data_IF_237765061223
#
_entry.id   IF_237765061223
#
_cell.length_a   1.000
_cell.length_b   1.000
_cell.length_c   1.000
_cell.angle_alpha   90.00
_cell.angle_beta   90.00
_cell.angle_gamma   90.00
#
_symmetry.space_group_name_H-M   'P 1'
#
loop_
_entity.id
_entity.type
_entity.pdbx_description
1 polymer ?
#
# COMPACT_ATOMS: atom_id res chain seq x y z
N UNK A 1 29.34 9.63 -18.14
CA UNK A 1 28.96 8.64 -18.70
C UNK A 1 27.83 8.05 -17.91
N UNK A 2 27.98 7.81 -16.79
CA UNK A 2 27.05 6.97 -15.64
C UNK A 2 25.50 7.21 -15.81
N UNK A 3 25.03 8.08 -15.82
CA UNK A 3 23.53 8.69 -15.16
C UNK A 3 22.90 8.56 -16.77
N UNK A 4 22.93 8.86 -18.01
CA UNK A 4 22.26 8.55 -19.27
C UNK A 4 22.26 6.82 -19.17
N UNK A 5 23.36 6.31 -19.09
CA UNK A 5 23.57 4.68 -19.43
C UNK A 5 22.06 4.26 -18.31
N UNK A 6 22.44 4.51 -17.13
CA UNK A 6 21.22 4.05 -15.94
C UNK A 6 19.74 4.43 -16.59
N UNK A 7 19.44 5.61 -17.18
CA UNK A 7 17.94 6.35 -17.75
C UNK A 7 17.73 5.31 -18.80
N UNK A 8 18.49 5.09 -19.69
CA UNK A 8 18.58 4.70 -20.85
C UNK A 8 18.25 2.65 -21.16
N UNK A 9 18.93 2.21 -19.77
CA UNK A 9 18.69 0.74 -19.73
C UNK A 9 17.15 0.49 -19.11
N UNK A 10 16.65 1.60 -18.00
CA UNK A 10 15.49 1.61 -17.27
C UNK A 10 14.31 1.46 -18.64
N UNK A 11 14.68 2.84 -19.80
CA UNK A 11 13.44 2.82 -20.44
C UNK A 11 13.72 1.79 -21.84
N UNK A 12 14.64 1.03 -22.04
CA UNK A 12 14.73 -0.06 -22.32
C UNK A 12 14.49 -1.16 -22.52
N UNK A 13 14.04 -1.85 -21.31
CA UNK A 13 13.76 -2.74 -20.22
C UNK A 13 12.21 -2.92 -19.91
N UNK A 14 11.12 -1.38 -20.99
CA UNK A 14 9.74 -1.78 -20.57
C UNK A 14 8.94 -2.81 -21.09
N UNK A 15 8.59 -3.92 -20.68
CA UNK A 15 7.56 -4.86 -21.08
C UNK A 15 6.50 -4.55 -20.45
N UNK A 16 5.84 -3.96 -22.02
CA UNK A 16 4.76 -2.87 -22.09
C UNK A 16 3.71 -4.51 -22.52
N UNK A 17 2.55 -4.48 -21.49
CA UNK A 17 1.61 -5.81 -22.02
C UNK A 17 0.19 -5.40 -21.64
N UNK A 18 -0.64 -5.78 -22.43
CA UNK A 18 -1.75 -5.53 -21.97
C UNK A 18 -2.45 -6.53 -21.03
N UNK A 19 -3.29 -6.19 -19.94
CA UNK A 19 -4.09 -6.81 -18.67
C UNK A 19 -5.16 -6.79 -19.02
N UNK A 20 -6.35 -7.23 -18.47
CA UNK A 20 -7.80 -6.84 -18.23
C UNK A 20 -7.74 -6.00 -16.79
N UNK A 21 -7.90 -5.23 -16.36
CA UNK A 21 -8.12 -4.99 -15.06
C UNK A 21 -9.66 -4.77 -14.87
N UNK A 22 -10.38 -5.67 -13.89
CA UNK A 22 -11.91 -5.85 -13.66
C UNK A 22 -12.47 -4.18 -12.49
N UNK A 23 -13.48 -3.84 -12.96
CA UNK A 23 -13.76 -2.59 -11.82
C UNK A 23 -14.75 -3.35 -11.33
N UNK A 24 -14.66 -3.37 -9.82
CA UNK A 24 -15.51 -3.92 -8.86
C UNK A 24 -16.59 -3.02 -8.83
N UNK A 25 -16.60 -1.89 -9.35
CA UNK A 25 -17.88 -1.01 -9.09
C UNK A 25 -19.03 -1.66 -9.44
N UNK A 26 -19.80 -1.79 -8.47
CA UNK A 26 -21.16 -2.73 -8.94
C UNK A 26 -21.33 -4.52 -9.23
N UNK A 27 -20.29 -4.82 -8.58
CA UNK A 27 -19.82 -6.16 -8.73
C UNK A 27 -20.12 -6.95 -8.07
N UNK A 28 -21.00 -8.08 -8.15
CA UNK A 28 -21.27 -9.19 -6.74
C UNK A 28 -20.03 -9.16 -6.32
N UNK A 29 -18.97 -9.38 -6.51
CA UNK A 29 -17.41 -9.56 -5.97
C UNK A 29 -17.17 -8.88 -4.73
N UNK A 30 -16.53 -9.61 -3.77
CA UNK A 30 -16.33 -8.68 -2.64
C UNK A 30 -15.24 -9.42 -2.09
N UNK A 31 -13.96 -8.85 -2.62
CA UNK A 31 -12.65 -9.15 -2.59
C UNK A 31 -12.46 -9.24 -0.45
N UNK A 32 -11.79 -10.03 -0.25
CA UNK A 32 -11.79 -10.60 1.26
C UNK A 32 -10.04 -10.06 2.13
N UNK A 33 -9.74 -9.70 2.97
CA UNK A 33 -8.67 -9.10 3.05
C UNK A 33 -8.02 -10.27 3.40
N UNK A 34 -8.25 -11.29 4.41
CA UNK A 34 -7.22 -12.91 4.27
C UNK A 34 -7.48 -14.00 3.50
N UNK A 35 -8.26 -13.74 2.31
CA UNK A 35 -8.35 -14.71 1.11
C UNK A 35 -7.77 -14.09 -0.32
N UNK A 36 -8.26 -12.61 -0.63
CA UNK A 36 -7.57 -12.14 -1.24
C UNK A 36 -6.90 -11.43 -1.43
N UNK A 37 -6.19 -10.94 -0.21
CA UNK A 37 -5.33 -9.68 -0.07
C UNK A 37 -5.28 -8.59 0.65
N UNK A 38 -6.37 -8.14 -0.22
CA UNK A 38 -7.70 -6.83 -0.04
C UNK A 38 -8.87 -6.88 -0.21
N UNK A 39 -9.26 -5.37 0.47
CA UNK A 39 -10.58 -5.14 0.95
C UNK A 39 -10.76 -3.83 0.55
N UNK A 40 -11.96 -3.22 -0.24
CA UNK A 40 -12.90 -1.81 -0.05
C UNK A 40 -13.72 -1.97 1.09
N UNK A 41 -13.46 -0.54 1.89
CA UNK A 41 -14.10 -0.75 3.60
C UNK A 41 -15.16 1.00 3.12
N UNK A 42 -15.88 0.69 3.68
CA UNK A 42 -16.79 2.38 4.03
C UNK A 42 -16.22 2.41 5.18
N UNK A 43 -15.76 3.84 5.62
CA UNK A 43 -15.50 4.52 6.73
C UNK A 43 -14.99 5.94 6.34
N UNK A 44 -15.72 6.80 6.98
CA UNK A 44 -15.96 8.41 6.64
C UNK A 44 -15.20 8.96 8.06
N UNK A 45 -13.84 9.81 7.11
CA UNK A 45 -13.28 10.46 8.28
C UNK A 45 -13.89 11.77 8.20
N UNK A 46 -14.38 12.44 9.25
CA UNK A 46 -15.04 13.70 9.27
C UNK A 46 -14.03 14.91 9.31
N UNK A 47 -13.41 16.03 8.64
CA UNK A 47 -12.99 16.82 8.27
C UNK A 47 -11.72 16.97 7.55
N UNK A 48 -11.41 15.51 6.95
CA UNK A 48 -10.91 15.13 5.64
C UNK A 48 -10.71 16.53 4.45
N UNK A 49 -11.60 17.02 4.19
CA UNK A 49 -11.72 18.13 3.35
C UNK A 49 -11.18 19.44 3.79
N UNK A 50 -10.94 19.51 4.90
CA UNK A 50 -10.79 20.84 5.33
C UNK A 50 -8.79 20.58 5.76
N UNK A 51 -8.33 19.60 5.66
CA UNK A 51 -6.63 19.50 5.50
C UNK A 51 -6.07 19.95 4.04
N UNK A 52 -5.10 20.38 4.03
CA UNK A 52 -4.34 21.30 3.48
C UNK A 52 -2.83 20.73 3.07
N UNK A 53 -2.12 20.28 3.88
CA UNK A 53 -1.11 20.23 3.43
C UNK A 53 -0.53 18.43 4.08
N UNK A 54 0.81 18.13 4.18
CA UNK A 54 0.80 16.37 4.79
C UNK A 54 0.71 16.30 6.13
N UNK A 55 1.01 16.98 6.49
CA UNK A 55 1.27 17.35 8.13
C UNK A 55 -0.68 16.98 8.90
N UNK A 56 -1.35 17.77 8.38
CA UNK A 56 -2.87 17.76 8.53
C UNK A 56 -3.54 16.41 8.17
N UNK A 57 -2.96 15.86 7.14
CA UNK A 57 -3.48 14.40 6.52
C UNK A 57 -3.20 13.68 7.27
N UNK A 58 -1.83 13.17 7.58
CA UNK A 58 -1.32 12.50 8.56
C UNK A 58 -1.59 12.33 10.48
N UNK A 59 -2.15 13.63 10.77
CA UNK A 59 -2.07 14.04 11.88
C UNK A 59 -3.98 13.48 12.11
N UNK A 60 -4.49 13.73 10.91
CA UNK A 60 -6.12 13.02 11.07
C UNK A 60 -6.34 11.59 10.70
N UNK A 61 -5.65 11.16 9.72
CA UNK A 61 -5.42 10.01 8.84
C UNK A 61 -5.02 8.55 9.52
N UNK A 62 -3.91 9.15 10.31
CA UNK A 62 -3.02 7.78 10.84
C UNK A 62 -3.99 7.38 12.06
N UNK A 63 -4.70 8.23 12.92
CA UNK A 63 -4.88 7.73 13.84
C UNK A 63 -6.32 6.86 13.24
N UNK A 64 -7.23 7.34 12.07
CA UNK A 64 -8.45 6.94 11.62
C UNK A 64 -7.55 5.17 11.02
N UNK A 65 -6.84 5.27 10.60
CA UNK A 65 -6.10 4.04 10.16
C UNK A 65 -5.65 3.00 10.87
N UNK A 66 -5.27 3.36 11.80
CA UNK A 66 -4.93 2.40 12.84
C UNK A 66 -6.12 1.71 13.42
N UNK A 67 -7.53 2.83 13.76
CA UNK A 67 -8.92 2.52 14.32
C UNK A 67 -9.25 1.29 13.08
N UNK A 68 -8.84 1.68 11.94
CA UNK A 68 -9.90 0.88 10.89
C UNK A 68 -9.47 -0.30 10.69
N UNK A 69 -7.84 -0.63 10.97
CA UNK A 69 -7.29 -1.83 10.83
C UNK A 69 -7.59 -2.50 11.86
N UNK A 70 -7.38 -1.61 13.29
CA UNK A 70 -7.50 -2.47 14.39
C UNK A 70 -9.29 -2.75 14.64
N UNK A 71 -10.17 -2.88 14.14
CA UNK A 71 -11.44 -3.39 13.98
C UNK A 71 -11.66 -4.25 13.07
N UNK A 72 -11.20 -4.20 11.61
CA UNK A 72 -11.58 -4.79 10.61
C UNK A 72 -10.40 -6.03 10.75
N UNK A 73 -9.43 -6.33 11.67
CA UNK A 73 -8.51 -7.63 11.41
C UNK A 73 -8.89 -8.03 12.99
N UNK A 74 -9.34 -7.18 14.03
CA UNK A 74 -9.68 -7.74 15.45
C UNK A 74 -7.96 -7.70 16.12
N UNK A 75 -6.97 -6.52 15.69
CA UNK A 75 -5.75 -6.44 16.13
C UNK A 75 -5.80 -6.11 17.56
N UNK A 76 -4.45 -7.05 18.52
CA UNK A 76 -4.40 -6.51 19.61
C UNK A 76 -3.70 -5.00 19.86
N UNK A 77 -3.16 -5.21 18.90
CA UNK A 77 -2.26 -3.70 18.54
C UNK A 77 -1.93 -3.31 17.31
N UNK A 78 -2.22 -1.79 16.61
CA UNK A 78 -1.82 -1.26 15.08
C UNK A 78 -1.19 -0.12 15.56
N UNK A 79 -0.03 0.25 14.87
CA UNK A 79 0.67 1.55 14.55
C UNK A 79 1.50 1.58 13.06
N UNK A 80 0.68 2.87 12.84
CA UNK A 80 0.43 3.47 11.81
C UNK A 80 2.31 4.13 11.82
N UNK A 81 3.25 4.05 10.76
CA UNK A 81 4.39 3.94 11.13
C UNK A 81 5.16 4.61 9.90
N UNK A 82 4.50 4.75 8.66
CA UNK A 82 5.03 5.48 8.12
C UNK A 82 3.63 6.00 6.88
N UNK A 83 3.79 7.31 6.03
CA UNK A 83 2.97 7.72 4.99
C UNK A 83 3.31 7.92 3.37
N UNK A 84 2.27 8.13 2.56
CA UNK A 84 2.83 8.74 1.11
C UNK A 84 1.57 9.11 0.95
N UNK A 85 1.80 10.60 0.47
CA UNK A 85 0.84 11.72 0.05
C UNK A 85 0.96 11.43 -1.73
N UNK A 86 0.30 10.83 -2.53
CA UNK A 86 0.38 10.93 -4.27
C UNK A 86 -0.58 12.23 -4.26
N UNK A 87 -0.39 12.66 -5.95
CA UNK A 87 -0.63 13.83 -6.33
C UNK A 87 0.70 13.94 -7.64
N UNK A 88 -0.16 14.92 -8.48
CA UNK A 88 0.80 15.41 -9.90
C UNK A 88 1.38 16.38 -9.58
N UNK A 89 2.19 17.08 -9.50
CA UNK A 89 2.68 18.47 -9.67
C UNK A 89 2.89 19.12 -10.66
N UNK A 90 2.56 20.21 -11.21
CA UNK A 90 2.29 20.97 -12.65
C UNK A 90 4.07 21.02 -13.07
N UNK A 91 5.19 20.98 -12.48
CA UNK A 91 6.47 21.45 -12.53
C UNK A 91 6.96 20.19 -12.94
N UNK A 92 8.74 20.68 -13.50
CA UNK A 92 8.92 19.04 -13.88
C UNK A 92 9.62 18.50 -12.99
N UNK A 93 9.52 17.12 -12.69
CA UNK A 93 9.90 16.50 -11.64
C UNK A 93 11.20 16.72 -11.24
N UNK A 94 11.75 16.97 -10.16
CA UNK A 94 13.35 16.62 -9.81
C UNK A 94 13.59 15.01 -9.73
N UNK A 95 14.23 14.76 -9.41
CA UNK A 95 14.79 13.09 -9.61
C UNK A 95 14.23 12.94 -8.05
N UNK A 96 14.04 13.30 -6.79
CA UNK A 96 13.54 13.14 -5.44
C UNK A 96 11.97 13.49 -5.37
N UNK A 97 11.06 13.77 -6.21
CA UNK A 97 9.43 14.16 -6.83
C UNK A 97 9.11 12.36 -6.65
N UNK A 98 9.05 11.82 -5.62
CA UNK A 98 8.00 10.81 -5.51
C UNK A 98 6.02 11.11 -5.28
N UNK A 99 6.20 12.29 -5.63
CA UNK A 99 4.46 12.24 -5.59
C UNK A 99 3.66 11.88 -6.67
N UNK A 100 4.11 11.53 -7.66
CA UNK A 100 3.29 11.62 -8.66
C UNK A 100 3.11 9.65 -8.42
N UNK A 101 1.92 9.33 -9.20
CA UNK A 101 1.52 8.11 -8.91
C UNK A 101 2.22 7.03 -9.72
N UNK A 102 2.35 5.48 -9.40
CA UNK A 102 3.50 4.59 -10.11
C UNK A 102 2.85 3.62 -10.75
N UNK A 103 3.22 3.88 -12.34
CA UNK A 103 2.92 2.96 -13.36
C UNK A 103 4.02 1.57 -13.43
N UNK A 104 3.88 1.08 -12.67
CA UNK A 104 4.75 -0.19 -12.55
C UNK A 104 4.55 -0.88 -11.24
N UNK A 105 4.42 -2.11 -11.51
CA UNK A 105 3.78 -3.16 -10.46
C UNK A 105 4.87 -3.05 -9.71
N UNK A 106 4.58 -3.17 -8.52
CA UNK A 106 5.16 -3.48 -7.28
C UNK A 106 4.67 -4.08 -5.93
N UNK A 107 5.31 -4.53 -4.75
CA UNK A 107 4.96 -4.12 -3.61
C UNK A 107 5.80 -3.52 -3.22
N UNK A 108 5.45 -3.16 -1.72
CA UNK A 108 5.99 -2.18 -1.03
C UNK A 108 7.15 -2.64 -0.41
N UNK A 109 7.15 -4.12 0.18
CA UNK A 109 7.86 -5.19 0.71
C UNK A 109 8.51 -6.22 0.06
N UNK A 110 9.69 -6.41 0.78
CA UNK A 110 10.23 -7.77 0.32
C UNK A 110 9.97 -8.31 2.17
N UNK A 111 9.87 -9.57 2.49
CA UNK A 111 10.08 -10.49 3.44
C UNK A 111 10.89 -9.92 4.62
N UNK A 112 11.96 -10.12 4.31
CA UNK A 112 13.05 -9.56 5.26
C UNK A 112 13.20 -8.04 5.39
N UNK A 113 12.70 -6.86 4.66
CA UNK A 113 12.49 -5.66 4.47
C UNK A 113 11.38 -5.42 5.67
N UNK A 114 10.00 -6.25 5.53
CA UNK A 114 8.80 -6.32 6.36
C UNK A 114 8.97 -6.44 7.97
N UNK A 115 9.87 -7.76 8.43
CA UNK A 115 10.56 -8.35 9.32
C UNK A 115 11.15 -7.29 10.07
N UNK A 116 11.90 -7.16 9.52
CA UNK A 116 13.47 -5.06 9.69
C UNK A 116 12.64 -4.65 10.01
N UNK A 117 11.24 -3.68 9.56
CA UNK A 117 10.68 -2.41 9.98
C UNK A 117 10.08 -2.85 10.93
N UNK A 118 9.47 -3.82 11.34
CA UNK A 118 8.49 -4.42 12.55
C UNK A 118 9.04 -4.49 13.78
N UNK A 119 10.73 -4.84 13.35
CA UNK A 119 11.78 -5.25 14.15
C UNK A 119 11.97 -3.90 15.06
N UNK A 120 12.60 -3.06 13.82
CA UNK A 120 12.76 -1.39 14.27
C UNK A 120 11.35 -0.83 14.98
N UNK A 121 10.23 -1.10 14.64
CA UNK A 121 9.12 -0.24 15.89
C UNK A 121 9.45 -0.56 16.91
N UNK A 122 9.51 -2.20 17.38
CA UNK A 122 9.25 -2.82 18.42
C UNK A 122 10.88 -2.58 19.26
N UNK A 123 12.04 -2.69 18.85
CA UNK A 123 13.05 -1.91 19.12
C UNK A 123 13.40 -0.06 19.33
N UNK A 124 12.20 0.45 18.99
CA UNK A 124 12.08 1.96 19.39
C UNK A 124 13.28 2.63 18.20
N UNK A 125 13.36 2.29 17.35
CA UNK A 125 14.33 3.18 16.48
C UNK A 125 13.57 4.04 15.04
N UNK A 126 12.34 4.02 15.19
CA UNK A 126 11.90 4.16 14.90
C UNK A 126 11.36 5.90 15.23
N UNK A 127 11.22 7.06 15.03
CA UNK A 127 10.66 8.45 15.93
C UNK A 127 8.56 8.20 15.57
N UNK A 128 8.17 7.29 16.52
CA UNK A 128 6.92 7.35 16.44
C UNK A 128 6.16 8.02 17.54
N UNK A 129 4.80 8.87 17.52
CA UNK A 129 4.49 9.09 18.19
C UNK A 129 4.11 8.21 19.59
N UNK A 130 4.72 8.23 20.98
CA UNK A 130 4.07 7.55 21.90
C UNK A 130 2.63 7.01 22.51
N UNK A 131 2.19 6.27 21.85
CA UNK A 131 0.99 6.05 21.76
C UNK A 131 0.54 4.11 22.51
N UNK A 132 -0.64 4.26 23.57
CA UNK A 132 -0.51 3.04 23.91
C UNK A 132 -0.39 1.61 23.08
N UNK A 133 -1.11 2.02 21.79
CA UNK A 133 -0.94 0.77 20.37
C UNK A 133 0.69 0.50 20.71
N UNK A 134 1.48 1.79 20.37
CA UNK A 134 3.20 1.27 20.34
C UNK A 134 3.32 0.52 21.09
N UNK A 135 3.38 1.26 22.97
CA UNK A 135 3.72 0.15 23.75
C UNK A 135 3.41 -1.34 23.66
N UNK A 136 2.36 -1.70 23.52
CA UNK A 136 1.38 -2.68 23.44
C UNK A 136 2.03 -3.49 22.10
N UNK A 137 2.53 -2.77 20.95
CA UNK A 137 2.72 -3.67 20.09
C UNK A 137 4.42 -4.03 20.45
N UNK A 138 5.12 -3.26 20.75
CA UNK A 138 6.57 -3.58 21.61
C UNK A 138 6.36 -4.84 22.86
N UNK A 139 5.41 -4.75 23.19
CA UNK A 139 5.49 -5.93 24.30
C UNK A 139 5.16 -7.16 24.02
N UNK A 140 4.10 -7.35 23.07
CA UNK A 140 3.58 -8.29 21.78
C UNK A 140 4.54 -9.01 20.69
N UNK A 141 5.73 -8.11 20.34
CA UNK A 141 6.31 -8.69 19.49
C UNK A 141 6.89 -9.56 19.29
N UNK A 142 7.19 -10.40 20.45
CA UNK A 142 8.17 -11.44 20.46
C UNK A 142 6.80 -12.34 21.66
N UNK A 143 5.92 -12.05 21.46
CA UNK A 143 5.38 -12.95 22.70
C UNK A 143 4.43 -14.30 21.83
N UNK A 144 4.92 -15.25 21.76
CA UNK A 144 4.00 -16.57 21.67
C UNK A 144 2.58 -16.55 20.89
N UNK A 145 2.71 -16.78 19.98
CA UNK A 145 1.23 -16.84 19.24
C UNK A 145 0.83 -15.11 18.74
N UNK A 146 2.00 -14.25 18.34
CA UNK A 146 1.84 -13.26 18.07
C UNK A 146 2.24 -13.47 16.15
N UNK A 147 0.45 -13.09 15.50
CA UNK A 147 1.24 -12.57 14.19
C UNK A 147 0.78 -11.46 13.34
N UNK A 148 2.21 -10.79 12.95
CA UNK A 148 2.74 -9.50 12.91
C UNK A 148 2.59 -9.40 11.12
N UNK A 149 1.56 -8.46 10.70
CA UNK A 149 1.10 -8.31 9.90
C UNK A 149 1.65 -6.78 9.39
N UNK A 150 1.72 -6.06 8.19
CA UNK A 150 1.75 -4.94 7.61
C UNK A 150 0.88 -4.70 6.57
N UNK A 151 0.00 -3.86 7.38
CA UNK A 151 -1.02 -3.36 6.21
C UNK A 151 -0.56 -1.64 5.80
N UNK A 152 -1.62 -1.68 4.41
CA UNK A 152 -1.53 -0.45 3.83
C UNK A 152 -2.96 0.05 3.46
N UNK A 153 -3.27 0.89 4.24
CA UNK A 153 -4.81 1.91 4.50
C UNK A 153 -4.81 3.17 3.21
N UNK A 154 -5.26 2.71 1.65
CA UNK A 154 -5.16 4.09 0.63
C UNK A 154 -6.02 4.24 0.77
N UNK A 155 -6.33 6.21 0.86
CA UNK A 155 -7.28 6.63 0.60
C UNK A 155 -7.40 7.88 -0.42
N UNK A 156 -8.82 8.25 -1.66
CA UNK A 156 -8.40 9.13 -2.17
C UNK A 156 -8.74 10.40 -0.87
N UNK A 157 -7.85 11.15 -1.64
CA UNK A 157 -8.63 12.95 -1.17
C UNK A 157 -9.54 13.41 -1.57
N UNK A 158 -9.61 13.16 -2.93
CA UNK A 158 -10.97 13.02 -3.83
C UNK A 158 -10.97 11.99 -4.89
N UNK A 159 -12.52 12.18 -5.09
CA UNK A 159 -12.99 11.03 -6.30
C UNK A 159 -11.79 11.06 -7.29
N UNK A 160 -11.56 9.97 -7.71
CA UNK A 160 -10.65 9.32 -8.68
C UNK A 160 -11.18 9.17 -9.67
N UNK A 161 -10.39 9.69 -10.66
CA UNK A 161 -11.12 9.61 -12.11
C UNK A 161 -9.73 9.21 -12.85
N UNK A 162 -9.00 9.94 -12.41
CA UNK A 162 -7.25 9.52 -13.39
C UNK A 162 -6.45 8.44 -12.77
N UNK A 163 -5.70 7.90 -13.21
CA UNK A 163 -4.75 7.07 -12.25
C UNK A 163 -5.18 6.12 -11.08
N UNK A 164 -6.33 5.60 -11.20
CA UNK A 164 -6.55 4.63 -10.19
C UNK A 164 -5.65 3.49 -9.73
N UNK A 165 -5.46 3.09 -8.37
CA UNK A 165 -5.14 2.32 -7.85
C UNK A 165 -5.56 0.50 -8.31
N UNK A 166 -4.68 -0.31 -9.05
CA UNK A 166 -5.46 -1.51 -9.11
C UNK A 166 -4.19 -2.21 -8.29
N UNK A 167 -4.89 -3.13 -8.05
CA UNK A 167 -4.57 -3.94 -7.05
C UNK A 167 -4.18 -5.45 -7.70
N UNK A 168 -3.37 -6.46 -7.48
CA UNK A 168 -3.46 -7.63 -8.30
C UNK A 168 -4.41 -8.80 -7.01
N UNK A 169 -4.97 -10.06 -7.27
CA UNK A 169 -5.23 -10.78 -5.95
C UNK A 169 -4.14 -11.81 -5.79
N UNK A 170 -3.66 -11.70 -4.53
CA UNK A 170 -2.29 -12.33 -4.59
C UNK A 170 -2.16 -13.54 -4.77
N UNK A 171 -3.72 -14.35 -4.69
CA UNK A 171 -3.50 -16.29 -5.27
C UNK A 171 -2.90 -16.03 -6.69
N UNK A 172 -3.00 -15.45 -7.57
CA UNK A 172 -2.77 -14.97 -9.21
C UNK A 172 -1.44 -14.68 -9.25
N UNK A 173 -0.70 -13.73 -7.94
CA UNK A 173 0.64 -13.39 -7.94
C UNK A 173 1.86 -14.15 -8.28
N UNK A 174 2.05 -15.52 -7.72
CA UNK A 174 2.91 -16.63 -8.03
C UNK A 174 4.25 -16.34 -7.47
N UNK A 175 4.66 -15.69 -6.41
CA UNK A 175 5.82 -14.75 -5.94
C UNK A 175 7.11 -15.70 -6.32
N UNK A 176 6.97 -17.00 -6.05
CA UNK A 176 8.16 -17.36 -6.09
C UNK A 176 8.67 -17.56 -7.78
N UNK A 177 7.92 -17.54 -8.73
CA UNK A 177 8.45 -17.45 -10.14
C UNK A 177 8.30 -16.24 -10.80
N UNK A 178 7.59 -14.70 -10.28
CA UNK A 178 7.25 -13.87 -10.52
C UNK A 178 7.89 -12.20 -9.96
N UNK A 179 8.19 -12.44 -8.69
CA UNK A 179 8.72 -11.59 -8.02
C UNK A 179 10.21 -11.25 -8.06
N UNK A 180 10.63 -10.11 -8.21
CA UNK A 180 12.47 -10.02 -8.64
C UNK A 180 12.19 -9.30 -7.11
N UNK A 181 13.37 -9.35 -5.97
CA UNK A 181 13.74 -8.78 -4.88
C UNK A 181 14.31 -7.58 -5.53
N UNK A 182 14.02 -6.45 -5.14
CA UNK A 182 14.79 -5.20 -5.23
C UNK A 182 15.49 -4.27 -3.94
N UNK A 183 16.76 -4.15 -3.77
CA UNK A 183 16.60 -3.41 -3.00
C UNK A 183 16.29 -1.73 -3.35
N UNK A 184 15.14 -1.41 -2.10
CA UNK A 184 14.96 -0.27 -2.18
C UNK A 184 15.52 0.33 -0.55
N UNK A 185 16.37 1.57 -0.43
CA UNK A 185 16.43 2.21 1.01
C UNK A 185 16.04 3.37 0.72
N UNK A 186 15.31 3.42 2.00
CA UNK A 186 15.11 4.87 2.67
C UNK A 186 14.58 4.46 4.59
N UNK A 187 14.76 5.85 5.05
CA UNK A 187 14.58 5.68 6.41
C UNK A 187 13.22 4.17 6.91
N UNK A 188 12.13 3.78 6.23
CA UNK A 188 11.01 3.53 6.68
C UNK A 188 10.50 2.42 5.51
N UNK A 189 11.68 1.94 4.69
CA UNK A 189 11.57 0.75 4.09
C UNK A 189 13.22 0.32 3.25
N UNK A 190 13.09 -1.05 3.73
CA UNK A 190 14.03 -1.77 2.90
C UNK A 190 13.49 -2.85 2.32
N UNK A 191 14.07 -2.55 0.75
CA UNK A 191 13.77 -3.68 0.10
C UNK A 191 12.36 -4.00 -0.74
N UNK A 192 11.97 -3.92 -1.90
CA UNK A 192 10.33 -4.01 -2.72
C UNK A 192 10.39 -5.23 -3.17
N UNK A 193 9.35 -5.59 -3.92
CA UNK A 193 8.79 -6.31 -4.94
C UNK A 193 8.91 -5.87 -6.08
N UNK A 194 9.22 -6.25 -6.92
CA UNK A 194 8.76 -5.72 -8.40
C UNK A 194 8.53 -7.39 -9.36
N UNK A 195 7.89 -6.94 -9.85
CA UNK A 195 6.60 -8.33 -10.41
C UNK A 195 6.71 -8.02 -12.25
N UNK A 196 6.77 -9.70 -12.93
CA UNK A 196 7.24 -9.52 -14.16
C UNK A 196 5.33 -9.86 -14.75
N UNK A 197 5.26 -9.93 -15.67
CA UNK A 197 4.01 -9.70 -16.45
C UNK A 197 3.67 -11.40 -16.05
N UNK A 198 2.62 -11.85 -15.68
CA UNK A 198 1.88 -13.13 -15.57
C UNK A 198 0.35 -13.02 -16.01
N UNK A 199 -0.07 -14.21 -17.27
CA UNK A 199 -1.39 -13.90 -18.16
C UNK A 199 -2.51 -14.06 -16.76
N UNK A 200 -1.95 -14.81 -16.21
CA UNK A 200 -2.85 -15.63 -14.60
C UNK A 200 -3.20 -14.58 -13.81
N UNK A 201 -2.66 -13.05 -13.29
CA UNK A 201 -2.73 -12.32 -12.64
C UNK A 201 -3.96 -11.73 -13.02
N UNK A 202 -4.89 -11.72 -11.96
CA UNK A 202 -5.73 -10.88 -11.81
C UNK A 202 -6.07 -9.58 -10.91
N UNK A 203 -6.05 -8.53 -11.71
CA UNK A 203 -6.59 -7.49 -11.19
C UNK A 203 -7.69 -6.37 -11.08
N UNK A 204 -7.72 -5.67 -10.34
CA UNK A 204 -9.02 -5.24 -9.74
C UNK A 204 -8.78 -3.62 -9.13
N UNK A 205 -9.93 -2.83 -9.28
CA UNK A 205 -9.95 -1.77 -9.15
C UNK A 205 -11.30 -0.96 -8.88
N UNK A 206 -11.35 0.11 -7.99
CA UNK A 206 -12.84 0.57 -7.95
C UNK A 206 -12.83 1.57 -8.84
N UNK A 207 -13.97 1.91 -10.02
CA UNK A 207 -14.24 3.28 -10.63
C UNK A 207 -14.54 4.20 -9.64
N UNK A 208 -14.29 5.46 -9.82
CA UNK A 208 -14.92 6.88 -8.96
C UNK A 208 -15.08 6.59 -7.27
N UNK A 209 -13.96 5.77 -6.52
CA UNK A 209 -13.68 5.94 -5.39
C UNK A 209 -13.47 7.22 -4.63
N UNK A 210 -14.37 7.10 -4.28
CA UNK A 210 -14.41 8.43 -3.23
C UNK A 210 -13.46 8.20 -1.63
N UNK A 211 -13.41 9.30 -1.00
CA UNK A 211 -12.59 9.42 0.53
C UNK A 211 -13.60 8.52 1.04
N UNK A 212 -14.48 8.16 0.78
CA UNK A 212 -15.54 7.48 2.30
C UNK A 212 -14.97 5.75 1.64
N UNK A 213 -14.18 5.48 0.87
CA UNK A 213 -14.39 4.05 0.57
C UNK A 213 -12.83 3.52 0.46
N UNK A 214 -12.53 3.47 1.52
CA UNK A 214 -10.37 3.43 1.19
C UNK A 214 -10.70 1.93 0.98
N UNK A 215 -9.09 1.88 0.30
CA UNK A 215 -8.81 -0.01 -0.30
C UNK A 215 -7.84 0.21 1.43
N UNK A 216 -7.98 -1.15 2.09
CA UNK A 216 -6.93 -1.73 2.76
C UNK A 216 -6.36 -2.90 2.10
N UNK A 217 -4.98 -3.49 1.77
CA UNK A 217 -4.25 -3.88 1.35
C UNK A 217 -3.30 -4.61 1.92
N UNK A 218 -3.03 -6.28 2.38
CA UNK A 218 -1.85 -6.89 3.12
C UNK A 218 -0.75 -6.46 2.02
N UNK A 219 0.45 -6.30 3.17
CA UNK A 219 2.30 -6.30 2.45
C UNK A 219 2.93 -6.89 2.58
N UNK A 220 2.76 -7.59 4.14
CA UNK A 220 3.62 -8.59 5.17
C UNK A 220 2.19 -9.70 6.09
N UNK A 221 2.80 -10.74 6.15
CA UNK A 221 1.85 -11.33 6.96
C UNK A 221 2.68 -12.73 7.13
N UNK A 222 3.29 -12.68 8.74
CA UNK A 222 4.08 -13.32 9.19
C UNK A 222 4.03 -14.81 9.05
N UNK A 223 2.42 -15.38 9.17
CA UNK A 223 2.04 -16.65 8.91
C UNK A 223 0.97 -16.81 8.09
N UNK A 224 1.52 -15.95 6.79
CA UNK A 224 0.87 -16.20 5.46
C UNK A 224 1.78 -17.35 4.59
N UNK A 225 1.34 -17.88 3.95
CA UNK A 225 2.11 -18.61 2.62
C UNK A 225 3.18 -17.54 1.97
N UNK A 226 4.42 -17.90 1.46
CA UNK A 226 5.07 -16.74 1.15
C UNK A 226 5.20 -15.32 1.53
N UNK A 227 5.06 -14.92 2.91
CA UNK A 227 4.76 -13.93 3.43
C UNK A 227 3.88 -12.36 2.34
N UNK A 228 2.83 -13.11 2.51
CA UNK A 228 1.93 -12.59 1.36
C UNK A 228 1.92 -10.65 1.55
N UNK A 229 1.97 -10.95 -0.49
CA UNK A 229 1.99 -9.16 -0.31
C UNK A 229 1.66 -8.71 -1.78
N UNK A 230 0.34 -7.64 -1.84
CA UNK A 230 -0.53 -7.54 -2.99
C UNK A 230 0.43 -6.46 -4.02
N UNK A 231 0.43 -7.01 -5.25
CA UNK A 231 1.23 -6.22 -6.32
C UNK A 231 0.23 -5.01 -6.42
N UNK A 232 0.86 -4.20 -6.77
CA UNK A 232 -0.18 -3.18 -6.99
C UNK A 232 0.46 -2.08 -8.26
N UNK A 233 -0.52 -1.45 -8.49
CA UNK A 233 -0.04 0.01 -9.77
C UNK A 233 -0.67 0.86 -9.91
N UNK A 234 -0.48 1.81 -10.41
CA UNK A 234 -1.47 3.31 -11.15
C UNK A 234 -1.59 2.86 -12.86
N UNK A 235 -2.23 2.92 -13.03
CA UNK A 235 -3.11 2.56 -14.96
C UNK A 235 -3.87 3.93 -15.23
N UNK A 236 -3.47 4.38 -16.55
CA UNK A 236 -4.29 5.19 -17.23
C UNK A 236 -5.33 4.26 -17.45
N UNK A 237 -6.31 4.69 -17.11
CA UNK A 237 -8.51 4.04 -17.49
C UNK A 237 -8.29 4.99 -18.52
N UNK A 238 -8.86 4.00 -19.80
CA UNK A 238 -9.32 4.67 -20.81
C UNK A 238 -10.87 5.65 -20.89
N UNK A 239 -11.59 4.73 -20.29
CA UNK A 239 -12.81 5.41 -20.13
C UNK A 239 -12.85 7.09 -19.55
N UNK A 240 -11.98 7.45 -18.61
CA UNK A 240 -11.36 8.79 -18.24
C UNK A 240 -10.50 9.47 -19.06
N UNK A 241 -10.78 10.78 -19.88
CA UNK A 241 -10.01 11.25 -20.15
C UNK A 241 -8.63 12.28 -19.89
N UNK A 242 -7.61 12.63 -19.68
CA UNK A 242 -6.80 13.31 -19.81
C UNK A 242 -7.10 15.02 -19.25
N UNK A 243 -8.15 15.15 -19.61
CA UNK A 243 -8.52 16.39 -18.92
C UNK A 243 -9.21 16.43 -17.55
N UNK A 244 -9.06 15.37 -17.21
CA UNK A 244 -9.95 15.60 -15.59
C UNK A 244 -8.71 15.62 -14.50
N UNK A 245 -9.22 16.19 -13.65
CA UNK A 245 -7.85 16.19 -12.18
C UNK A 245 -7.17 14.82 -12.26
N UNK A 246 -5.72 15.22 -12.01
CA UNK A 246 -5.01 13.90 -11.35
C UNK A 246 -5.68 13.24 -10.32
N UNK A 247 -5.19 12.07 -9.78
CA UNK A 247 -5.42 11.30 -8.21
C UNK A 247 -4.74 12.54 -7.69
N UNK A 248 -5.58 12.60 -6.16
CA UNK A 248 -4.98 12.53 -5.10
C UNK A 248 -5.37 11.61 -3.87
N UNK A 249 -4.33 10.80 -3.65
CA UNK A 249 -4.70 10.38 -2.64
C UNK A 249 -3.52 10.12 -1.56
N UNK A 250 -3.66 9.34 -0.09
CA UNK A 250 -3.20 9.50 0.87
C UNK A 250 -2.86 7.69 1.38
N UNK A 251 -1.67 7.31 1.46
CA UNK A 251 -1.56 5.90 1.74
C UNK A 251 -0.86 6.13 3.46
N UNK A 252 -1.43 5.24 4.22
CA UNK A 252 -0.68 5.00 5.45
C UNK A 252 -0.10 3.81 5.67
N UNK A 253 1.11 3.11 6.13
CA UNK A 253 1.00 2.15 6.25
C UNK A 253 1.27 1.80 7.70
N UNK A 254 0.59 0.41 8.48
CA UNK A 254 -0.28 -0.07 9.67
C UNK A 254 0.68 -0.73 9.58
N UNK A 255 1.54 -1.38 11.03
CA UNK A 255 2.23 -2.57 11.46
C UNK A 255 0.96 -3.27 12.26
N UNK A 256 0.53 -4.16 12.11
CA UNK A 256 -0.26 -4.64 13.44
C UNK A 256 0.40 -6.61 13.59
N UNK A 257 -0.98 -6.50 15.18
CA UNK A 257 -0.30 -7.94 15.40
C UNK A 257 -1.71 -8.34 15.91
N UNK A 258 -1.84 -9.69 15.52
CA UNK A 258 -3.14 -10.73 15.72
C UNK A 258 -2.37 -11.19 16.77
N UNK A 259 -3.28 -11.64 18.22
CA UNK A 259 -3.03 -12.50 18.97
C UNK A 259 -4.12 -13.87 18.17
N UNK A 260 -3.00 -15.09 17.72
CA UNK A 260 -4.10 -16.06 18.17
C UNK A 260 -4.73 -16.42 18.76
N UNK A 261 -6.15 -16.98 19.10
CA UNK A 261 -6.87 -17.92 20.36
C UNK A 261 -6.15 -19.13 20.42
N UNK A 262 -5.74 -19.26 21.72
CA UNK A 262 -5.22 -20.67 21.58
C UNK A 262 -5.79 -21.79 21.80
#
# INVERSE_FOLDING_TARGET
MGLHAYDKYLTESIDLRSITIHDLRGSSEQPDLFEDGFEYLFDKVEGLEHCKDDEEYANLLRPAAEKLVKEKIGAASTVAFGFRRRYKIKKSPTIQDQSAPVPRVHSDWSPEGAEKILKDIADSKLQLPKTENLENFKKLYNEPGSRLLILNVWRPLKKVYRDPLAVCNWKSAQPESNALKVDFFSPTRCGCLQWSYLKEHQWFYYSEQTPETPLIFLQYDSKGNHHYTVPHTSFSNPKYPNNLPPRESFEIRVAAIIKDKE
#
